data_IF_734435614451
#
_entry.id   IF_734435614451
#
_cell.length_a   1.000
_cell.length_b   1.000
_cell.length_c   1.000
_cell.angle_alpha   90.00
_cell.angle_beta   90.00
_cell.angle_gamma   90.00
#
_symmetry.space_group_name_H-M   'P 1'
#
loop_
_entity.id
_entity.type
_entity.pdbx_description
1 polymer ?
#
# COMPACT_ATOMS: atom_id res chain seq x y z
N UNK A 1 18.38 7.82 -11.54
CA UNK A 1 17.99 8.66 -12.51
C UNK A 1 16.35 9.24 -11.99
N UNK A 2 16.61 10.22 -11.28
CA UNK A 2 14.99 10.80 -10.38
C UNK A 2 14.86 12.25 -11.36
N UNK A 3 14.28 11.97 -11.98
CA UNK A 3 13.72 12.76 -13.32
C UNK A 3 12.32 13.45 -12.97
N UNK A 4 12.55 14.79 -12.61
CA UNK A 4 11.57 15.87 -12.33
C UNK A 4 10.30 16.20 -13.76
N UNK A 5 9.49 14.62 -13.61
CA UNK A 5 8.83 14.56 -14.27
C UNK A 5 7.59 15.67 -13.37
N UNK A 6 6.55 16.57 -14.32
CA UNK A 6 5.36 17.41 -13.73
C UNK A 6 4.58 16.14 -13.64
N UNK A 7 3.37 16.00 -12.54
CA UNK A 7 2.29 15.10 -12.27
C UNK A 7 1.43 14.12 -13.23
N UNK A 8 1.41 15.11 -14.42
CA UNK A 8 0.74 15.13 -15.76
C UNK A 8 1.64 14.30 -16.93
N UNK A 9 3.19 14.57 -16.20
CA UNK A 9 3.77 13.56 -17.48
C UNK A 9 4.13 11.93 -16.78
N UNK A 10 4.64 12.08 -15.60
CA UNK A 10 4.54 11.10 -14.64
C UNK A 10 3.38 10.44 -15.35
N UNK A 11 1.78 10.81 -15.12
CA UNK A 11 0.84 10.06 -15.33
C UNK A 11 0.62 9.32 -16.67
N UNK A 12 1.23 10.42 -17.74
CA UNK A 12 1.49 9.88 -18.37
C UNK A 12 2.08 8.64 -19.51
N UNK A 13 3.07 8.51 -18.35
CA UNK A 13 4.39 7.56 -18.15
C UNK A 13 3.92 6.24 -17.82
N UNK A 14 3.13 6.42 -16.35
CA UNK A 14 2.41 4.96 -15.80
C UNK A 14 1.36 4.86 -16.81
N UNK A 15 0.77 5.72 -17.29
CA UNK A 15 -0.39 4.80 -18.57
C UNK A 15 0.23 3.83 -19.78
N UNK A 16 1.48 4.53 -20.09
CA UNK A 16 2.00 4.24 -21.48
C UNK A 16 2.83 2.48 -20.96
N UNK A 17 3.36 2.18 -19.89
CA UNK A 17 3.81 1.61 -19.40
C UNK A 17 3.33 0.46 -18.63
N UNK A 18 2.11 0.60 -18.82
CA UNK A 18 0.84 -0.43 -18.29
C UNK A 18 0.02 -0.95 -19.97
N UNK A 19 -0.33 0.17 -20.71
CA UNK A 19 -0.28 -0.60 -22.22
C UNK A 19 0.96 -1.32 -22.61
N UNK A 20 2.03 -1.30 -22.49
CA UNK A 20 2.74 -1.97 -22.46
C UNK A 20 3.07 -3.67 -21.84
N UNK A 21 2.40 -3.31 -20.73
CA UNK A 21 2.44 -4.50 -19.61
C UNK A 21 0.81 -4.82 -19.07
N UNK A 22 0.26 -5.89 -20.29
CA UNK A 22 -1.12 -5.86 -20.02
C UNK A 22 -1.82 -6.72 -18.89
N UNK A 23 -0.70 -7.95 -18.33
CA UNK A 23 -0.60 -8.25 -17.35
C UNK A 23 -0.99 -8.19 -15.75
N UNK A 24 0.06 -6.78 -15.72
CA UNK A 24 0.34 -6.23 -14.95
C UNK A 24 -0.70 -5.42 -14.55
N UNK A 25 -1.18 -4.68 -15.83
CA UNK A 25 -2.55 -3.53 -15.87
C UNK A 25 -3.91 -4.78 -15.56
N UNK A 26 -3.66 -5.87 -15.52
CA UNK A 26 -5.16 -6.91 -14.93
C UNK A 26 -5.06 -6.98 -13.75
N UNK A 27 -3.49 -7.15 -13.36
CA UNK A 27 -3.74 -7.45 -11.74
C UNK A 27 -3.97 -5.75 -10.69
N UNK A 28 -3.76 -4.95 -11.52
CA UNK A 28 -3.94 -3.56 -10.84
C UNK A 28 -5.50 -3.18 -11.44
N UNK A 29 -5.92 -3.58 -12.33
CA UNK A 29 -7.25 -2.51 -12.34
C UNK A 29 -8.68 -3.47 -12.65
N UNK A 30 -8.13 -4.93 -12.32
CA UNK A 30 -9.61 -5.51 -12.72
C UNK A 30 -9.96 -6.30 -11.56
N UNK A 31 -10.76 -5.97 -11.10
CA UNK A 31 -11.51 -7.19 -9.45
C UNK A 31 -11.29 -8.21 -9.33
N UNK A 32 -11.52 -9.61 -10.93
CA UNK A 32 -11.24 -10.40 -10.77
C UNK A 32 -9.59 -11.42 -10.78
N UNK A 33 -8.99 -10.23 -11.43
CA UNK A 33 -7.81 -10.39 -11.45
C UNK A 33 -6.89 -10.70 -9.50
N UNK A 34 -7.13 -11.76 -9.54
CA UNK A 34 -6.46 -12.92 -7.93
C UNK A 34 -4.94 -12.58 -8.32
N UNK A 35 -4.09 -11.90 -7.64
CA UNK A 35 -2.63 -12.10 -7.56
C UNK A 35 -1.88 -12.97 -5.64
N UNK A 36 -1.20 -13.89 -6.46
CA UNK A 36 -0.30 -14.66 -5.60
C UNK A 36 0.63 -13.80 -5.24
N UNK A 37 0.98 -14.20 -3.28
CA UNK A 37 2.33 -13.35 -2.57
C UNK A 37 3.33 -13.21 -4.13
N UNK A 38 3.37 -14.17 -4.74
CA UNK A 38 4.59 -14.56 -5.03
C UNK A 38 4.97 -13.45 -6.19
N UNK A 39 3.87 -13.74 -6.88
CA UNK A 39 3.02 -12.69 -8.17
C UNK A 39 3.62 -10.77 -7.70
N UNK A 40 2.75 -10.75 -6.58
CA UNK A 40 2.69 -9.39 -6.06
C UNK A 40 4.21 -9.17 -5.45
N UNK A 41 4.96 -10.00 -5.17
CA UNK A 41 6.27 -9.86 -5.15
C UNK A 41 7.46 -9.28 -6.09
N UNK A 42 6.78 -10.58 -7.03
CA UNK A 42 7.73 -9.83 -8.72
C UNK A 42 6.75 -8.99 -9.19
N UNK A 43 5.57 -8.43 -9.00
CA UNK A 43 5.07 -6.81 -9.72
C UNK A 43 5.63 -6.05 -8.83
N UNK A 44 5.97 -5.85 -7.65
CA UNK A 44 6.17 -5.15 -6.76
C UNK A 44 8.26 -4.76 -7.21
N UNK A 45 9.04 -5.71 -7.32
CA UNK A 45 10.22 -5.24 -8.02
C UNK A 45 10.09 -5.34 -9.19
N UNK A 46 9.57 -5.64 -10.29
CA UNK A 46 9.24 -4.50 -11.23
C UNK A 46 9.08 -3.51 -11.52
N UNK A 47 7.85 -3.41 -10.49
CA UNK A 47 7.12 -1.36 -10.42
C UNK A 47 8.68 -0.49 -9.99
N UNK A 48 9.51 -1.12 -9.21
CA UNK A 48 10.43 -0.22 -7.99
C UNK A 48 11.71 -0.10 -8.90
N UNK A 49 11.81 -1.73 -9.78
CA UNK A 49 13.05 -1.36 -11.02
C UNK A 49 12.67 -0.39 -12.07
N UNK A 50 11.35 0.11 -12.00
CA UNK A 50 10.70 1.01 -13.14
C UNK A 50 10.72 2.56 -12.86
N UNK A 51 10.86 2.82 -11.00
CA UNK A 51 10.58 3.59 -9.80
C UNK A 51 9.04 4.18 -10.02
N UNK A 52 8.15 3.23 -10.05
CA UNK A 52 6.65 3.52 -10.44
C UNK A 52 6.33 3.19 -8.99
N UNK A 53 6.61 3.62 -7.63
CA UNK A 53 6.37 3.09 -6.41
C UNK A 53 4.73 3.83 -6.14
N UNK A 54 4.01 4.37 -7.03
CA UNK A 54 2.53 5.04 -6.66
C UNK A 54 2.23 3.41 -6.90
N UNK A 55 2.38 3.04 -8.15
CA UNK A 55 1.18 1.84 -8.21
C UNK A 55 1.47 0.73 -7.28
N UNK A 56 2.55 0.68 -6.77
CA UNK A 56 2.92 -0.32 -5.50
C UNK A 56 1.73 -0.30 -4.32
N UNK A 57 1.63 0.97 -3.57
CA UNK A 57 0.14 1.15 -3.01
C UNK A 57 -1.14 1.14 -3.54
N UNK A 58 -1.31 1.13 -4.86
CA UNK A 58 -2.42 0.84 -5.30
C UNK A 58 -2.42 -0.82 -5.66
N UNK A 59 -1.61 -1.74 -5.71
CA UNK A 59 -1.06 -2.62 -5.95
C UNK A 59 -1.62 -3.58 -4.23
N UNK A 60 -0.91 -3.04 -3.43
CA UNK A 60 -1.40 -3.57 -2.01
C UNK A 60 -2.66 -3.04 -1.59
N UNK A 61 -3.29 -2.12 -1.52
CA UNK A 61 -4.49 -1.64 -1.51
C UNK A 61 -5.61 -2.59 -2.11
N UNK A 62 -5.23 -3.03 -3.20
CA UNK A 62 -6.44 -3.82 -4.16
C UNK A 62 -6.14 -5.48 -3.49
N UNK A 63 -5.46 -6.00 -2.71
CA UNK A 63 -5.30 -7.21 -2.38
C UNK A 63 -5.11 -7.07 -0.64
N UNK A 64 -5.47 -6.45 -0.11
CA UNK A 64 -5.47 -5.59 1.80
C UNK A 64 -6.41 -7.29 1.92
N UNK A 65 -7.43 -7.18 1.39
CA UNK A 65 -8.10 -8.15 2.03
C UNK A 65 -8.09 -9.53 1.62
N UNK A 66 -7.26 -9.93 1.15
CA UNK A 66 -6.71 -11.39 1.09
C UNK A 66 -5.71 -11.96 2.26
N UNK A 67 -5.99 -13.05 3.03
CA UNK A 67 -5.70 -13.01 4.19
C UNK A 67 -4.43 -13.21 4.09
N UNK A 68 -3.60 -13.64 3.51
CA UNK A 68 -2.32 -14.03 3.51
C UNK A 68 -1.53 -12.83 3.98
N UNK A 69 -2.27 -11.11 3.00
CA UNK A 69 -1.56 -10.49 2.68
C UNK A 69 -2.01 -9.45 4.24
N UNK A 70 -3.22 -9.91 4.47
CA UNK A 70 -3.63 -9.25 5.94
C UNK A 70 -3.03 -9.95 6.86
N UNK A 71 -2.39 -10.94 6.58
CA UNK A 71 -0.99 -11.38 7.43
C UNK A 71 0.23 -10.85 7.48
N UNK A 72 0.50 -10.17 6.94
CA UNK A 72 1.80 -10.02 6.30
C UNK A 72 1.75 -8.23 7.05
N UNK A 73 0.64 -7.69 6.17
CA UNK A 73 0.12 -6.16 6.73
C UNK A 73 0.36 -5.89 8.10
N UNK A 74 -0.31 -7.24 8.82
CA UNK A 74 -0.78 -7.12 10.37
C UNK A 74 0.97 -7.34 11.05
N UNK A 75 1.54 -7.94 10.50
CA UNK A 75 2.88 -8.64 11.45
C UNK A 75 3.74 -6.93 10.96
N UNK A 76 3.99 -6.29 9.78
CA UNK A 76 4.35 -5.30 9.49
C UNK A 76 4.07 -3.92 10.46
N UNK A 77 2.63 -3.85 10.84
CA UNK A 77 2.43 -2.76 11.35
C UNK A 77 2.20 -2.93 12.87
N UNK A 78 2.04 -3.91 13.56
CA UNK A 78 2.42 -4.82 14.65
C UNK A 78 3.89 -4.56 15.00
N UNK A 79 4.79 -4.88 14.15
CA UNK A 79 6.30 -4.30 14.26
C UNK A 79 6.72 -2.79 14.44
N UNK A 80 5.57 -1.80 13.39
CA UNK A 80 5.86 -0.67 13.53
C UNK A 80 5.12 0.22 14.99
N UNK A 81 4.23 -0.29 15.16
CA UNK A 81 3.42 0.09 16.40
C UNK A 81 4.26 -0.16 17.99
N UNK A 82 5.68 -1.50 17.63
CA UNK A 82 6.22 -1.75 18.79
C UNK A 82 6.98 -0.69 19.13
N UNK A 83 7.92 -0.73 18.02
CA UNK A 83 8.76 0.90 17.39
C UNK A 83 8.28 1.92 18.18
N UNK A 84 7.34 2.36 17.72
CA UNK A 84 6.64 3.17 17.73
C UNK A 84 6.53 3.68 19.75
N UNK A 85 5.64 2.62 20.36
CA UNK A 85 5.47 2.52 21.66
C UNK A 85 6.89 2.43 22.17
N UNK A 86 7.89 2.06 21.91
CA UNK A 86 9.25 2.09 22.47
C UNK A 86 9.82 3.82 22.48
N UNK A 87 9.35 4.63 21.62
CA UNK A 87 9.65 5.32 21.50
C UNK A 87 8.69 6.89 21.93
N UNK A 88 6.97 5.96 22.47
CA UNK A 88 6.50 7.30 23.30
C UNK A 88 5.73 6.68 24.23
N UNK A 89 6.01 5.72 24.56
CA UNK A 89 5.76 4.94 25.91
C UNK A 89 4.45 4.41 26.04
N UNK A 90 3.72 3.19 27.00
CA UNK A 90 2.59 2.65 26.47
C UNK A 90 1.54 3.77 26.50
N UNK A 91 1.57 4.42 27.68
CA UNK A 91 0.56 5.57 28.46
C UNK A 91 -0.35 6.17 27.44
N UNK A 92 1.52 6.98 26.73
CA UNK A 92 0.41 7.65 25.69
C UNK A 92 0.04 7.45 24.55
N UNK A 93 0.53 6.28 23.50
CA UNK A 93 -0.25 5.22 22.50
C UNK A 93 -1.18 4.99 22.98
N UNK A 94 -1.71 4.04 24.25
CA UNK A 94 -3.01 3.91 24.42
C UNK A 94 -3.85 5.32 24.46
N UNK A 95 -3.59 6.23 25.13
CA UNK A 95 -4.29 7.99 24.80
C UNK A 95 -4.27 8.37 23.56
N UNK A 96 -3.10 8.00 22.60
CA UNK A 96 -3.82 8.61 21.17
C UNK A 96 -4.91 7.49 20.49
N UNK A 97 -4.43 5.75 20.62
CA UNK A 97 -5.50 4.75 20.47
C UNK A 97 -6.67 5.16 20.90
N UNK A 98 -7.09 5.71 22.10
CA UNK A 98 -8.30 6.00 22.67
C UNK A 98 -8.87 7.00 22.19
N UNK A 99 -8.40 8.18 21.89
CA UNK A 99 -8.79 9.60 21.34
C UNK A 99 -9.30 9.39 19.69
N UNK A 100 -8.63 8.64 19.20
CA UNK A 100 -8.90 7.90 17.55
C UNK A 100 -10.37 6.87 17.44
N UNK A 101 -10.45 6.47 18.64
CA UNK A 101 -11.65 5.87 18.82
C UNK A 101 -12.83 6.35 19.41
N UNK A 102 -12.73 7.32 19.84
CA UNK A 102 -13.43 8.46 20.18
C UNK A 102 -13.89 9.49 19.17
N UNK A 103 -13.10 9.55 18.32
CA UNK A 103 -13.56 10.48 17.23
C UNK A 103 -14.39 9.65 16.41
N UNK A 104 -13.92 8.11 16.05
CA UNK A 104 -14.73 7.61 15.00
C UNK A 104 -16.20 7.23 15.53
N UNK A 105 -16.59 7.02 16.93
CA UNK A 105 -17.60 6.71 17.31
C UNK A 105 -18.19 8.20 17.21
N UNK A 106 -18.17 9.91 17.83
CA UNK A 106 -18.90 10.60 17.20
C UNK A 106 -18.92 11.01 15.84
N UNK A 107 -18.55 10.49 14.95
CA UNK A 107 -18.39 10.75 13.60
C UNK A 107 -19.67 9.68 12.97
N UNK A 108 -20.22 8.65 14.15
CA UNK A 108 -21.00 7.55 13.57
C UNK A 108 -22.61 8.05 13.78
N UNK A 109 -22.87 9.28 14.63
CA UNK A 109 -23.84 10.32 14.75
C UNK A 109 -24.06 11.38 14.34
#
# INVERSE_FOLDING_TARGET
MQDNYSASERMIYMVKWLAEHPKIQSRLCEDYAETTLEECLSIIELLEKNGLYEMIVVLLLKNQYKLEFEQIVTEFVIEKMLKEWERVGIEQMCYDIKGKIKEKIKQKD
#
